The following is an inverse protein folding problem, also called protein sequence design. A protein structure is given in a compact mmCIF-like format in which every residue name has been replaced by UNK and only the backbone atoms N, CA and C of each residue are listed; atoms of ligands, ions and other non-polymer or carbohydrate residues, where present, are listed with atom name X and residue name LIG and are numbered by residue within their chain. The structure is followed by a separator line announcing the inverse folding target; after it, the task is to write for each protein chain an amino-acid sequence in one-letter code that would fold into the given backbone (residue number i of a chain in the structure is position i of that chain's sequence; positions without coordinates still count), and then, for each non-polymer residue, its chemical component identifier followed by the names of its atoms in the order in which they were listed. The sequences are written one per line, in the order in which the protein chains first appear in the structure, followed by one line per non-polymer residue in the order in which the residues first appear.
data_IF_738168640958
#
_entry.id   IF_738168640958
#
_cell.length_a   1.000
_cell.length_b   1.000
_cell.length_c   1.000
_cell.angle_alpha   90.00
_cell.angle_beta   90.00
_cell.angle_gamma   90.00
#
_symmetry.space_group_name_H-M   'P 1'
#
loop_
_entity.id
_entity.type
_entity.pdbx_description
1 polymer ?
#
# COMPACT_ATOMS: atom_id res chain seq x y z
N UNK A 1 15.25 10.75 -28.13
CA UNK A 1 15.51 9.43 -26.87
C UNK A 1 14.53 8.83 -26.24
N UNK A 2 13.21 9.56 -26.19
CA UNK A 2 12.10 8.48 -25.88
C UNK A 2 11.91 7.35 -26.66
N UNK A 3 12.35 7.45 -27.93
CA UNK A 3 12.05 6.56 -28.76
C UNK A 3 12.60 5.02 -28.55
N UNK A 4 13.95 4.86 -28.03
CA UNK A 4 14.40 3.76 -27.35
C UNK A 4 13.65 3.22 -26.03
N UNK A 5 13.00 4.21 -25.06
CA UNK A 5 12.66 3.50 -23.88
C UNK A 5 11.05 3.10 -24.10
N UNK A 6 10.35 3.94 -25.33
CA UNK A 6 9.35 3.59 -25.64
C UNK A 6 9.17 2.17 -26.49
N UNK A 7 10.09 1.97 -27.10
CA UNK A 7 10.57 0.57 -27.77
C UNK A 7 10.90 -0.39 -26.78
N UNK A 8 11.36 -0.16 -25.84
CA UNK A 8 11.57 -1.39 -24.79
C UNK A 8 10.73 -1.61 -23.90
N UNK A 9 9.23 -0.55 -23.67
CA UNK A 9 8.20 -0.56 -23.16
C UNK A 9 7.22 -1.77 -23.96
N UNK A 10 7.29 -1.29 -25.16
CA UNK A 10 6.72 -2.42 -26.48
C UNK A 10 6.90 -3.96 -25.89
N UNK A 11 8.38 -3.64 -26.19
CA UNK A 11 8.63 -5.29 -26.29
C UNK A 11 9.14 -6.03 -24.52
N UNK A 12 8.53 -4.79 -23.67
CA UNK A 12 8.31 -5.81 -22.39
C UNK A 12 9.68 -5.84 -22.03
N UNK A 13 10.84 -5.08 -21.80
CA UNK A 13 12.19 -5.48 -21.38
C UNK A 13 12.21 -5.78 -20.39
N UNK A 14 12.93 -6.59 -19.62
CA UNK A 14 12.91 -7.03 -18.09
C UNK A 14 13.49 -5.75 -17.41
N UNK A 15 13.98 -4.74 -17.88
CA UNK A 15 14.88 -3.64 -17.11
C UNK A 15 13.99 -2.54 -16.87
N UNK A 16 12.84 -2.36 -17.58
CA UNK A 16 11.46 -1.72 -17.65
C UNK A 16 10.86 -1.76 -16.03
N UNK A 17 10.83 -0.39 -15.64
CA UNK A 17 10.07 0.05 -14.28
C UNK A 17 8.21 -0.09 -14.38
N UNK A 18 8.15 -1.51 -14.04
CA UNK A 18 6.23 -1.27 -14.86
C UNK A 18 5.36 -0.54 -13.12
N UNK A 19 6.44 -0.68 -12.14
CA UNK A 19 5.93 0.05 -11.34
C UNK A 19 6.05 1.62 -11.02
N UNK A 20 6.73 2.33 -11.15
CA UNK A 20 6.24 3.29 -11.79
C UNK A 20 6.76 4.35 -12.91
N UNK A 21 7.76 3.58 -13.30
CA UNK A 21 7.94 4.46 -14.93
C UNK A 21 7.21 4.35 -16.07
N UNK A 22 5.85 3.64 -16.13
CA UNK A 22 5.28 3.49 -17.28
C UNK A 22 3.62 4.27 -16.60
N UNK A 23 3.40 4.05 -15.35
CA UNK A 23 2.49 4.92 -14.56
C UNK A 23 3.08 5.59 -13.71
N UNK A 24 2.59 6.94 -13.74
CA UNK A 24 2.99 7.70 -12.64
C UNK A 24 1.85 7.99 -12.32
N UNK A 25 1.39 7.09 -10.99
CA UNK A 25 0.33 6.69 -10.19
C UNK A 25 -1.01 6.28 -11.24
N UNK A 26 -2.26 7.38 -11.21
CA UNK A 26 -3.33 7.41 -12.45
C UNK A 26 -2.97 8.01 -13.60
N UNK A 27 -1.70 8.91 -13.46
CA UNK A 27 -1.87 9.61 -15.08
C UNK A 27 -0.72 9.47 -15.87
N UNK A 28 -0.61 9.52 -17.30
CA UNK A 28 0.05 9.24 -18.17
C UNK A 28 0.84 10.61 -18.39
N UNK A 29 2.10 10.28 -19.13
CA UNK A 29 2.46 11.50 -19.75
C UNK A 29 2.58 11.43 -20.73
N UNK A 30 2.93 12.87 -21.68
CA UNK A 30 3.36 12.45 -23.29
C UNK A 30 5.13 12.67 -23.64
N UNK A 31 5.08 12.76 -24.52
CA UNK A 31 6.57 12.99 -25.19
C UNK A 31 6.23 14.18 -26.44
N UNK A 32 6.98 15.54 -26.17
CA UNK A 32 6.78 15.84 -27.37
C UNK A 32 7.66 15.88 -28.48
N UNK A 33 7.57 16.84 -29.70
CA UNK A 33 8.36 16.32 -30.91
C UNK A 33 10.04 16.79 -30.46
N UNK A 34 10.34 17.40 -29.38
CA UNK A 34 11.43 17.96 -28.94
C UNK A 34 11.89 16.94 -27.41
N UNK A 35 11.36 15.77 -27.55
CA UNK A 35 11.83 14.80 -26.23
C UNK A 35 11.20 15.14 -25.38
N UNK A 36 10.81 16.44 -24.98
CA UNK A 36 10.29 17.08 -23.39
C UNK A 36 9.08 16.14 -23.18
N UNK A 37 9.12 15.71 -21.85
CA UNK A 37 7.94 15.03 -20.80
C UNK A 37 6.69 16.30 -20.67
N UNK A 38 5.91 15.70 -20.70
CA UNK A 38 4.74 16.85 -20.49
C UNK A 38 3.90 15.62 -19.92
N UNK A 39 3.79 16.76 -18.65
CA UNK A 39 3.04 15.97 -17.34
C UNK A 39 1.85 16.62 -16.74
N UNK A 40 0.11 16.77 -17.25
CA UNK A 40 -0.50 17.60 -16.85
C UNK A 40 -0.11 19.21 -17.83
N UNK A 41 0.08 20.36 -17.30
CA UNK A 41 0.08 21.29 -17.67
C UNK A 41 1.89 21.31 -17.58
N UNK A 42 2.64 20.64 -17.38
CA UNK A 42 4.17 21.09 -17.15
C UNK A 42 4.94 20.36 -18.18
N UNK A 43 5.73 21.07 -18.31
CA UNK A 43 7.01 20.46 -19.02
C UNK A 43 7.93 20.49 -18.31
N UNK A 44 8.55 19.04 -18.56
CA UNK A 44 10.28 18.66 -18.50
C UNK A 44 11.01 18.68 -19.02
N UNK A 45 12.05 18.89 -19.30
CA UNK A 45 13.45 19.08 -20.49
C UNK A 45 13.93 17.56 -20.08
N UNK A 46 13.68 16.87 -21.42
CA UNK A 46 13.85 15.54 -21.87
C UNK A 46 15.53 15.36 -22.06
N UNK A 47 15.79 15.07 -20.85
CA UNK A 47 17.55 14.06 -20.49
C UNK A 47 17.39 12.85 -19.81
N UNK A 48 18.76 12.40 -20.87
CA UNK A 48 19.18 10.51 -21.03
C UNK A 48 18.70 10.49 -19.24
N UNK A 49 19.44 10.78 -18.28
CA UNK A 49 18.98 10.80 -16.80
C UNK A 49 17.89 10.93 -16.35
N UNK A 50 17.12 11.99 -16.87
CA UNK A 50 15.56 12.04 -16.52
C UNK A 50 14.71 10.61 -17.36
N UNK A 51 14.85 10.05 -18.40
CA UNK A 51 14.40 8.76 -18.86
C UNK A 51 15.13 7.97 -18.49
N UNK A 52 16.54 7.55 -17.77
CA UNK A 52 17.10 6.60 -17.40
C UNK A 52 15.92 6.39 -15.75
N UNK A 53 15.76 7.30 -15.12
CA UNK A 53 15.19 7.51 -13.79
C UNK A 53 13.39 7.20 -13.65
N UNK A 54 12.45 7.53 -15.24
CA UNK A 54 11.46 6.76 -14.94
C UNK A 54 11.27 5.65 -15.77
N UNK A 55 11.91 5.34 -16.51
CA UNK A 55 11.69 3.90 -17.48
C UNK A 55 12.57 2.94 -16.68
N UNK A 56 13.34 2.97 -15.83
CA UNK A 56 14.40 1.98 -15.92
C UNK A 56 14.57 1.24 -14.04
N UNK A 57 14.35 0.51 -13.97
CA UNK A 57 13.81 -0.70 -12.73
C UNK A 57 15.27 -0.64 -11.88
N UNK A 58 16.37 -0.09 -12.25
CA UNK A 58 17.57 -0.10 -11.93
C UNK A 58 18.39 0.72 -12.60
N UNK A 59 18.54 1.92 -12.25
CA UNK A 59 19.30 3.16 -12.92
C UNK A 59 20.64 3.31 -12.03
N UNK A 60 21.49 3.10 -12.83
CA UNK A 60 22.96 3.35 -12.42
C UNK A 60 23.45 5.07 -12.08
N UNK A 61 23.78 5.19 -10.86
CA UNK A 61 24.28 6.36 -10.18
C UNK A 61 24.83 7.96 -11.35
N UNK A 62 25.74 6.74 -12.35
CA UNK A 62 26.28 7.79 -13.09
C UNK A 62 25.13 8.23 -14.09
N UNK A 63 24.15 7.75 -14.38
CA UNK A 63 23.51 8.37 -15.96
C UNK A 63 22.42 9.22 -15.32
N UNK A 64 22.45 10.08 -14.05
CA UNK A 64 21.74 10.85 -13.51
C UNK A 64 22.06 12.43 -13.06
N UNK A 65 21.85 13.39 -12.93
CA UNK A 65 22.36 14.13 -12.45
C UNK A 65 20.97 14.97 -11.05
N UNK A 66 21.53 16.02 -10.35
CA UNK A 66 20.79 16.55 -9.48
C UNK A 66 19.50 17.16 -9.97
N UNK A 67 19.67 17.64 -11.22
CA UNK A 67 19.15 18.70 -11.50
C UNK A 67 17.85 17.72 -11.95
N UNK A 68 17.58 15.97 -12.79
CA UNK A 68 16.84 15.07 -12.95
C UNK A 68 16.51 14.56 -11.86
N UNK A 69 17.03 14.12 -10.62
CA UNK A 69 16.46 13.88 -9.46
C UNK A 69 14.89 15.00 -9.05
N UNK A 70 15.09 16.12 -9.03
CA UNK A 70 14.50 16.88 -8.77
C UNK A 70 12.73 16.72 -9.42
N UNK A 71 13.49 17.30 -11.00
CA UNK A 71 12.30 17.10 -11.77
C UNK A 71 11.50 15.43 -11.32
N UNK A 72 12.42 14.69 -11.18
CA UNK A 72 11.94 13.29 -11.01
C UNK A 72 11.08 13.12 -9.04
N UNK A 73 11.31 14.09 -8.62
CA UNK A 73 10.93 14.61 -7.04
C UNK A 73 9.43 14.78 -7.59
N UNK A 74 9.49 15.76 -8.57
CA UNK A 74 8.54 17.00 -8.82
C UNK A 74 7.34 16.01 -9.53
N UNK A 75 7.32 15.45 -10.36
CA UNK A 75 6.93 13.80 -10.78
C UNK A 75 5.93 13.66 -10.00
N UNK A 76 6.24 13.01 -8.80
CA UNK A 76 6.41 11.60 -8.32
C UNK A 76 5.42 12.46 -7.30
N UNK A 77 5.74 13.92 -7.01
CA UNK A 77 4.77 14.29 -5.81
C UNK A 77 3.31 15.14 -6.79
N UNK A 78 3.75 15.22 -7.86
CA UNK A 78 2.59 16.15 -8.70
C UNK A 78 1.63 14.72 -8.85
N UNK A 79 2.06 13.45 -9.00
CA UNK A 79 0.75 12.23 -9.53
C UNK A 79 0.62 11.61 -8.17
N UNK A 80 0.94 11.56 -6.79
CA UNK A 80 0.99 10.69 -5.88
C UNK A 80 1.54 9.57 -6.27
N UNK A 81 2.66 9.24 -7.39
CA UNK A 81 2.54 7.69 -7.78
C UNK A 81 3.54 6.86 -6.28
N UNK A 82 4.07 7.49 -5.57
CA UNK A 82 4.43 7.15 -4.75
C UNK A 82 3.15 6.81 -3.21
N UNK A 83 2.63 7.10 -2.87
CA UNK A 83 1.39 6.86 -2.14
C UNK A 83 0.36 5.86 -2.91
N UNK A 84 -0.20 4.82 -1.68
CA UNK A 84 -1.14 4.02 -1.77
C UNK A 84 -2.44 4.61 -2.53
N UNK A 85 -2.85 4.12 -3.64
CA UNK A 85 -4.00 4.61 -4.69
C UNK A 85 -3.86 5.94 -5.25
N UNK A 86 -3.00 6.33 -5.03
CA UNK A 86 -2.50 7.52 -5.73
C UNK A 86 -3.00 8.79 -5.23
N UNK A 87 -3.40 9.01 -4.06
CA UNK A 87 -4.13 9.46 -3.37
C UNK A 87 -3.54 10.10 -1.82
N UNK A 88 -3.40 11.34 -1.67
CA UNK A 88 -2.73 12.27 -0.73
C UNK A 88 -3.83 11.94 0.82
N UNK A 89 -4.55 10.96 0.78
CA UNK A 89 -5.22 10.45 2.52
C UNK A 89 -4.92 9.58 2.38
N UNK A 90 -4.29 8.30 1.70
CA UNK A 90 -3.57 7.02 2.09
C UNK A 90 -1.45 6.84 1.89
N UNK A 91 -1.67 6.13 3.06
CA UNK A 91 0.19 6.57 3.17
C UNK A 91 0.78 5.91 2.01
N UNK A 92 2.51 6.46 2.26
CA UNK A 92 3.64 6.19 1.43
C UNK A 92 3.42 4.64 0.52
N UNK A 93 3.21 4.01 -0.41
CA UNK A 93 3.42 2.75 -0.69
C UNK A 93 5.19 2.03 -0.55
N UNK A 94 5.02 1.65 0.72
CA UNK A 94 6.44 1.43 0.80
C UNK A 94 6.61 -0.28 -0.23
N UNK A 95 7.73 -0.32 -0.37
CA UNK A 95 8.33 -1.26 -1.36
C UNK A 95 9.85 -1.77 -0.96
N UNK A 96 9.82 -2.99 -1.41
CA UNK A 96 11.37 -3.82 -1.01
C UNK A 96 12.53 -3.35 -2.31
N UNK A 97 12.09 -3.12 -3.43
CA UNK A 97 12.35 -2.85 -4.57
C UNK A 97 13.72 -2.26 -4.49
N UNK A 98 14.82 -1.62 -5.58
CA UNK A 98 15.93 -1.07 -5.23
C UNK A 98 15.61 -0.07 -6.01
N UNK A 99 14.99 0.37 -6.43
CA UNK A 99 14.18 1.76 -7.55
C UNK A 99 13.67 2.68 -5.81
N UNK A 100 13.31 1.70 -5.39
CA UNK A 100 12.35 2.48 -3.77
C UNK A 100 13.40 3.01 -3.10
N UNK A 101 14.54 1.85 -2.80
CA UNK A 101 15.27 2.66 -1.36
C UNK A 101 16.02 3.05 -2.08
N UNK A 102 16.64 3.46 -3.02
CA UNK A 102 18.01 3.91 -3.33
C UNK A 102 17.79 4.95 -4.36
N UNK A 103 16.29 5.41 -4.98
CA UNK A 103 16.08 6.54 -5.17
C UNK A 103 14.75 7.10 -5.11
N UNK A 104 13.91 6.39 -4.67
CA UNK A 104 12.39 7.63 -4.55
C UNK A 104 12.32 7.47 -2.75
N UNK A 105 12.51 6.57 -1.95
CA UNK A 105 12.64 7.26 -0.44
C UNK A 105 13.50 7.89 -0.50
N UNK A 106 14.76 7.96 -0.63
CA UNK A 106 15.74 9.22 -0.23
C UNK A 106 15.11 11.14 -0.99
N UNK A 107 14.27 10.99 -1.92
CA UNK A 107 13.58 11.96 -2.50
C UNK A 107 12.59 12.35 -1.60
N UNK A 108 11.91 11.61 -1.12
CA UNK A 108 10.56 11.72 -0.12
C UNK A 108 10.79 12.43 0.72
N UNK A 109 10.06 13.64 1.64
CA UNK A 109 10.10 13.93 2.61
C UNK A 109 9.74 12.91 3.41
N UNK A 110 10.99 12.31 4.30
CA UNK A 110 10.22 11.57 5.44
C UNK A 110 10.28 12.09 6.51
N UNK A 111 8.97 12.09 6.93
CA UNK A 111 8.56 12.55 8.38
C UNK A 111 9.25 11.88 9.03
N UNK A 112 9.73 12.18 10.42
CA UNK A 112 10.30 10.96 11.35
C UNK A 112 9.28 10.01 11.88
N UNK A 113 9.19 8.95 11.11
CA UNK A 113 8.43 7.69 11.32
C UNK A 113 8.63 7.42 13.23
N UNK A 114 8.01 8.00 13.78
CA UNK A 114 7.88 7.46 15.26
C UNK A 114 7.63 6.06 14.69
N UNK A 115 8.07 5.45 14.93
CA UNK A 115 7.67 3.76 14.86
C UNK A 115 6.92 3.15 15.76
N UNK A 116 5.53 4.28 15.61
CA UNK A 116 4.50 3.86 15.83
C UNK A 116 3.61 2.74 15.06
N UNK A 117 3.89 1.51 15.73
CA UNK A 117 3.05 0.22 14.97
C UNK A 117 1.86 1.11 15.95
N UNK A 118 0.60 1.08 15.20
CA UNK A 118 -0.36 0.99 15.90
C UNK A 118 -0.31 -0.82 16.03
N UNK A 119 0.12 -0.98 17.56
CA UNK A 119 -0.03 -2.05 18.25
C UNK A 119 -1.39 -2.15 18.42
N UNK A 120 -2.23 -3.25 18.71
CA UNK A 120 -3.00 -4.33 18.80
C UNK A 120 -3.84 -2.76 19.79
N UNK A 121 -5.02 -2.24 19.39
CA UNK A 121 -5.75 -1.36 19.98
C UNK A 121 -5.34 -1.61 21.52
N UNK A 122 -5.59 -0.89 22.19
CA UNK A 122 -5.09 -0.89 23.71
C UNK A 122 -6.55 -1.80 24.17
N UNK A 123 -7.27 -2.01 23.96
CA UNK A 123 -8.26 -3.02 24.34
C UNK A 123 -7.91 -4.43 23.65
N UNK A 124 -6.78 -4.99 23.26
CA UNK A 124 -6.30 -6.32 22.66
C UNK A 124 -4.93 -6.36 23.55
N UNK A 125 -4.64 -5.51 24.69
CA UNK A 125 -3.00 -5.41 25.41
C UNK A 125 -3.62 -6.76 26.01
N UNK A 126 -2.93 -8.04 26.28
CA UNK A 126 -2.47 -9.34 26.79
C UNK A 126 -2.21 -8.39 28.01
N UNK A 127 -3.40 -8.42 29.13
CA UNK A 127 -2.72 -8.09 30.41
C UNK A 127 -1.95 -9.97 30.81
N UNK A 128 -0.90 -9.87 31.76
CA UNK A 128 -0.26 -11.02 32.68
C UNK A 128 -1.32 -11.71 33.44
N UNK A 129 -2.77 -11.29 32.92
CA UNK A 129 -3.65 -11.56 33.80
C UNK A 129 -4.15 -13.43 32.93
N UNK A 130 -3.55 -14.06 33.76
CA UNK A 130 -4.00 -15.67 33.19
C UNK A 130 -4.95 -15.17 32.19
N UNK A 131 -5.11 -15.88 30.89
CA UNK A 131 -6.54 -16.09 30.12
C UNK A 131 -7.19 -16.07 30.51
N UNK A 132 -8.29 -15.42 30.53
CA UNK A 132 -9.81 -15.50 31.68
C UNK A 132 -10.22 -16.23 30.19
N UNK A 133 -10.26 -17.82 30.18
CA UNK A 133 -11.12 -18.91 29.78
C UNK A 133 -12.26 -18.52 30.68
N UNK A 134 -13.32 -17.67 29.92
CA UNK A 134 -14.41 -17.77 30.31
C UNK A 134 -15.21 -18.68 30.47
N UNK A 135 -15.72 -19.71 31.41
CA UNK A 135 -16.19 -20.80 31.38
C UNK A 135 -17.89 -20.13 31.46
N UNK A 136 -18.43 -20.30 30.02
CA UNK A 136 -19.88 -19.98 30.36
C UNK A 136 -20.48 -21.27 31.22
N UNK A 137 -20.86 -20.48 32.20
CA UNK A 137 -21.75 -22.14 32.92
C UNK A 137 -23.23 -21.77 32.59
N UNK A 138 -23.72 -21.03 32.16
CA UNK A 138 -25.07 -20.84 31.48
C UNK A 138 -25.38 -20.78 30.16
N UNK A 139 -26.16 -21.32 29.27
CA UNK A 139 -26.46 -21.59 28.22
C UNK A 139 -27.55 -20.51 27.52
N UNK A 140 -28.43 -19.98 28.73
CA UNK A 140 -28.63 -19.35 27.89
C UNK A 140 -28.13 -17.77 27.90
N UNK A 141 -26.96 -17.75 28.82
CA UNK A 141 -26.27 -15.87 28.30
C UNK A 141 -25.89 -16.19 26.63
N UNK A 142 -25.22 -18.05 26.26
CA UNK A 142 -24.72 -17.89 25.51
C UNK A 142 -25.27 -17.67 24.26
N UNK A 143 -26.49 -18.17 24.44
CA UNK A 143 -28.30 -17.87 23.21
C UNK A 143 -27.93 -16.11 23.47
N UNK A 144 -28.65 -15.41 24.24
CA UNK A 144 -28.09 -14.11 23.77
C UNK A 144 -27.35 -13.21 23.43
N UNK A 145 -25.83 -13.91 24.02
CA UNK A 145 -24.66 -13.23 22.81
C UNK A 145 -24.85 -13.61 21.88
N UNK A 146 -25.00 -14.65 21.31
CA UNK A 146 -24.77 -15.49 19.98
C UNK A 146 -26.47 -14.54 19.42
N UNK A 147 -27.22 -14.05 19.71
CA UNK A 147 -28.25 -12.93 19.11
C UNK A 147 -27.80 -11.58 18.56
N UNK A 148 -26.92 -10.77 19.62
CA UNK A 148 -26.66 -9.76 19.73
C UNK A 148 -25.11 -9.62 18.80
N UNK A 149 -24.27 -10.46 18.41
CA UNK A 149 -23.32 -11.35 17.41
C UNK A 149 -23.97 -10.92 16.03
N UNK A 150 -25.11 -11.79 15.87
CA UNK A 150 -25.44 -12.04 14.59
C UNK A 150 -26.35 -10.90 14.37
N UNK A 151 -27.28 -9.94 15.23
CA UNK A 151 -27.70 -8.62 14.99
C UNK A 151 -26.13 -7.84 14.29
N UNK A 152 -25.21 -7.28 15.28
CA UNK A 152 -24.17 -7.21 14.90
C UNK A 152 -23.39 -7.10 13.17
N UNK A 153 -23.69 -8.63 12.80
CA UNK A 153 -23.15 -8.97 11.85
C UNK A 153 -24.25 -8.58 10.27
N UNK A 154 -25.65 -8.66 10.54
CA UNK A 154 -26.71 -8.81 9.91
C UNK A 154 -26.40 -6.78 9.68
N UNK A 155 -26.13 -5.78 10.20
CA UNK A 155 -25.74 -4.62 10.37
C UNK A 155 -24.09 -4.30 9.39
N UNK A 156 -23.40 -5.22 8.83
CA UNK A 156 -22.29 -5.61 8.38
C UNK A 156 -20.89 -5.48 9.34
N UNK A 157 -20.75 -5.91 10.15
CA UNK A 157 -20.00 -6.12 11.19
C UNK A 157 -18.92 -7.22 11.13
N UNK A 158 -18.35 -7.81 10.55
CA UNK A 158 -17.87 -9.24 10.26
C UNK A 158 -16.72 -9.30 11.10
N UNK A 159 -16.46 -8.54 12.21
CA UNK A 159 -15.02 -9.00 12.96
C UNK A 159 -15.30 -9.43 13.96
N UNK A 160 -16.76 -9.97 14.23
CA UNK A 160 -16.79 -10.93 15.32
C UNK A 160 -16.95 -12.65 14.77
N UNK A 161 -16.96 -13.24 13.91
CA UNK A 161 -16.98 -14.45 13.57
C UNK A 161 -16.05 -15.55 14.47
N UNK A 162 -14.84 -15.07 14.63
CA UNK A 162 -14.44 -16.71 15.58
C UNK A 162 -14.94 -16.31 17.35
N UNK A 163 -15.19 -15.49 17.85
CA UNK A 163 -16.51 -15.65 18.81
C UNK A 163 -17.51 -16.02 18.48
N UNK A 164 -18.18 -16.10 17.22
CA UNK A 164 -19.14 -17.24 16.97
C UNK A 164 -19.38 -18.00 16.80
N UNK A 165 -17.99 -18.28 16.38
CA UNK A 165 -17.53 -20.09 16.76
C UNK A 165 -17.12 -20.55 17.57
N UNK A 166 -16.62 -19.80 18.54
CA UNK A 166 -16.17 -20.53 19.71
C UNK A 166 -17.54 -20.92 20.51
N UNK A 167 -18.25 -19.64 20.61
CA UNK A 167 -19.73 -20.13 21.49
C UNK A 167 -20.63 -21.01 20.54
N UNK A 168 -20.45 -21.78 19.49
CA UNK A 168 -21.12 -22.72 18.56
C UNK A 168 -21.14 -23.73 19.12
N UNK A 169 -19.65 -23.86 18.92
CA UNK A 169 -18.57 -25.05 19.55
C UNK A 169 -19.20 -25.31 20.66
N UNK A 170 -18.97 -24.11 21.87
CA UNK A 170 -19.35 -24.65 23.28
C UNK A 170 -21.37 -25.11 23.10
N UNK A 171 -21.92 -24.30 22.71
CA UNK A 171 -23.53 -25.11 22.80
C UNK A 171 -23.43 -26.26 22.18
N UNK A 172 -22.67 -26.67 21.23
CA UNK A 172 -22.43 -28.09 20.91
C UNK A 172 -21.71 -29.29 21.92
N UNK A 173 -20.71 -28.78 22.70
CA UNK A 173 -20.30 -29.65 23.11
C UNK A 173 -21.13 -29.77 24.70
N UNK A 174 -22.14 -28.75 24.92
CA UNK A 174 -22.79 -28.67 25.79
C UNK A 174 -23.81 -29.81 25.55
N UNK A 175 -24.16 -30.36 24.19
CA UNK A 175 -25.18 -30.89 23.62
C UNK A 175 -26.63 -30.36 23.83
N UNK A 176 -26.58 -28.96 23.51
CA UNK A 176 -27.27 -28.17 23.58
C UNK A 176 -28.12 -27.91 21.70
N UNK A 177 -27.22 -27.94 20.74
CA UNK A 177 -27.62 -28.14 19.38
C UNK A 177 -26.85 -29.06 18.17
N UNK A 178 -27.39 -29.89 17.96
CA UNK A 178 -27.08 -30.76 17.12
C UNK A 178 -26.83 -30.58 15.84
N UNK A 179 -25.72 -31.28 15.08
CA UNK A 179 -25.54 -30.85 13.78
C UNK A 179 -26.33 -31.40 12.24
#
# INVERSE_FOLDING_TARGET
MSQKYVGAVIRRDKDIDNMYGIYFGSKRFEVDNNDNILLDDVRYRGTPGLYELIFMKRSDDVMYTEDDLQKYKSMLLMTNAHRCDYSVQYQIKSNRGHKYKCVIAPLLPTEPKTKSGRGLPRAMALNDNAIDYVHWDDPNKLGDRLRLLEASRQAGHNAHNNEMLSIIEELREAGIIIN
#
